data_IF_854372375361
#
_entry.id   IF_854372375361
#
_cell.length_a   1.000
_cell.length_b   1.000
_cell.length_c   1.000
_cell.angle_alpha   90.00
_cell.angle_beta   90.00
_cell.angle_gamma   90.00
#
_symmetry.space_group_name_H-M   'P 1'
#
loop_
_entity.id
_entity.type
_entity.pdbx_description
1 polymer ?
#
# COMPACT_ATOMS: atom_id res chain seq x y z
N UNK A 1 4.77 -34.18 -21.85
CA UNK A 1 4.20 -33.54 -21.32
C UNK A 1 3.35 -31.83 -21.84
N UNK A 2 2.33 -31.94 -20.49
CA UNK A 2 1.44 -30.91 -21.09
C UNK A 2 2.30 -29.36 -21.27
N UNK A 3 1.30 -28.42 -22.31
CA UNK A 3 1.88 -27.19 -22.58
C UNK A 3 1.77 -26.12 -20.80
N UNK A 4 1.29 -26.32 -19.80
CA UNK A 4 1.49 -25.87 -18.42
C UNK A 4 2.78 -26.25 -18.23
N UNK A 5 3.10 -27.49 -18.29
CA UNK A 5 3.84 -28.02 -17.67
C UNK A 5 5.59 -27.34 -18.55
N UNK A 6 5.16 -27.44 -19.79
CA UNK A 6 6.50 -26.31 -20.49
C UNK A 6 6.49 -24.76 -20.10
N UNK A 7 5.50 -24.61 -19.36
CA UNK A 7 4.96 -23.08 -19.03
C UNK A 7 5.97 -22.51 -18.01
N UNK A 8 5.66 -23.70 -17.11
CA UNK A 8 5.93 -23.81 -15.54
C UNK A 8 7.56 -24.10 -15.58
N UNK A 9 8.31 -24.90 -16.43
CA UNK A 9 9.50 -25.60 -16.62
C UNK A 9 10.03 -24.45 -17.22
N UNK A 10 9.52 -23.34 -17.98
CA UNK A 10 10.13 -21.86 -18.83
C UNK A 10 10.26 -21.34 -17.53
N UNK A 11 8.98 -20.94 -17.22
CA UNK A 11 9.14 -20.31 -15.78
C UNK A 11 10.44 -19.97 -15.01
N UNK A 12 10.54 -21.49 -14.21
CA UNK A 12 11.40 -21.87 -13.49
C UNK A 12 12.44 -21.64 -14.04
N UNK A 13 13.10 -21.97 -15.15
CA UNK A 13 14.61 -21.90 -15.58
C UNK A 13 14.68 -20.25 -15.77
N UNK A 14 13.54 -19.33 -16.48
CA UNK A 14 13.96 -18.15 -16.33
C UNK A 14 13.90 -17.03 -14.82
N UNK A 15 13.36 -17.43 -14.20
CA UNK A 15 12.97 -17.30 -13.21
C UNK A 15 13.93 -15.46 -12.18
N UNK A 16 15.13 -16.06 -12.49
CA UNK A 16 16.22 -15.30 -12.61
C UNK A 16 16.30 -13.69 -13.22
N UNK A 17 15.99 -14.04 -14.68
CA UNK A 17 16.47 -13.15 -15.26
C UNK A 17 14.65 -12.36 -14.95
N UNK A 18 14.10 -13.17 -15.25
CA UNK A 18 12.81 -12.38 -15.31
C UNK A 18 12.81 -11.08 -14.27
N UNK A 19 13.58 -11.62 -13.17
CA UNK A 19 13.66 -10.67 -12.00
C UNK A 19 14.10 -9.64 -11.90
N UNK A 20 15.57 -9.52 -12.64
CA UNK A 20 16.20 -8.92 -13.27
C UNK A 20 15.33 -7.88 -14.51
N UNK A 21 14.15 -8.12 -15.25
CA UNK A 21 14.26 -7.73 -16.54
C UNK A 21 12.20 -6.90 -16.58
N UNK A 22 11.83 -7.73 -15.39
CA UNK A 22 10.04 -7.08 -15.67
C UNK A 22 10.04 -7.15 -14.21
N UNK A 23 9.61 -6.49 -13.42
CA UNK A 23 9.47 -5.74 -11.96
C UNK A 23 8.14 -6.50 -11.45
N UNK A 24 8.44 -6.71 -10.39
CA UNK A 24 7.68 -7.29 -8.99
C UNK A 24 6.19 -7.16 -8.94
N UNK A 25 5.59 -8.09 -9.13
CA UNK A 25 3.51 -7.80 -8.78
C UNK A 25 2.80 -6.75 -8.23
N UNK A 26 2.23 -6.26 -8.91
CA UNK A 26 1.05 -5.55 -8.87
C UNK A 26 -0.06 -6.08 -7.95
N UNK A 27 -0.67 -5.36 -6.84
CA UNK A 27 -1.88 -5.71 -6.16
C UNK A 27 -2.81 -4.67 -6.52
N UNK A 28 -4.41 -4.90 -6.48
CA UNK A 28 -5.38 -3.67 -6.73
C UNK A 28 -6.20 -3.73 -5.04
N UNK A 29 -6.62 -2.74 -4.69
CA UNK A 29 -7.65 -2.61 -3.77
C UNK A 29 -8.60 -1.74 -4.27
N UNK A 30 -9.75 -2.48 -3.77
CA UNK A 30 -10.44 -1.65 -4.25
C UNK A 30 -12.34 -1.30 -3.03
N UNK A 31 -12.76 -0.19 -3.61
CA UNK A 31 -14.32 -0.14 -2.52
C UNK A 31 -15.08 -0.92 -2.67
N UNK A 32 -14.99 -1.79 -3.90
CA UNK A 32 -16.05 -2.79 -3.44
C UNK A 32 -16.60 -3.26 -2.35
N UNK A 33 -15.60 -4.30 -1.59
CA UNK A 33 -16.55 -4.85 -0.31
C UNK A 33 -16.35 -3.58 1.10
N UNK A 34 -15.44 -2.53 1.15
CA UNK A 34 -15.23 -1.64 2.70
C UNK A 34 -14.70 -0.64 1.99
N UNK A 35 -15.21 0.40 2.72
CA UNK A 35 -14.28 1.66 2.33
C UNK A 35 -13.02 1.80 2.56
N UNK A 36 -12.36 2.34 1.56
CA UNK A 36 -10.56 2.78 1.92
C UNK A 36 -10.67 4.48 2.58
N UNK A 37 -9.39 4.18 3.59
CA UNK A 37 -8.99 5.43 4.06
C UNK A 37 -8.19 5.82 3.87
N UNK A 38 -8.29 7.20 2.95
CA UNK A 38 -6.84 7.85 2.46
C UNK A 38 -6.01 9.01 3.90
N UNK A 39 -4.99 8.31 4.45
CA UNK A 39 -4.53 9.46 5.38
C UNK A 39 -3.66 10.78 4.33
N UNK A 40 -4.07 11.46 4.78
CA UNK A 40 -3.38 12.74 4.11
C UNK A 40 -1.90 13.38 4.73
N UNK A 41 -0.47 13.58 4.40
CA UNK A 41 0.58 14.00 5.13
C UNK A 41 1.29 14.66 4.48
N UNK A 42 2.20 15.75 5.15
CA UNK A 42 3.27 16.14 4.55
C UNK A 42 4.38 15.59 4.32
N UNK A 43 5.38 16.46 3.56
CA UNK A 43 6.98 15.81 3.38
C UNK A 43 7.44 15.27 4.78
N UNK A 44 7.00 16.38 5.86
CA UNK A 44 7.69 15.93 6.95
C UNK A 44 7.16 15.16 8.40
N UNK A 45 5.95 14.36 7.52
CA UNK A 45 5.22 13.64 8.00
C UNK A 45 4.28 13.38 8.91
N UNK A 46 3.99 14.86 8.74
CA UNK A 46 3.08 15.65 9.80
C UNK A 46 1.53 15.37 9.25
N UNK A 47 0.47 14.60 10.06
CA UNK A 47 -0.60 14.72 9.88
C UNK A 47 -1.67 15.94 9.57
N UNK A 48 -2.19 15.80 8.63
CA UNK A 48 -2.56 16.92 7.44
C UNK A 48 -4.02 17.12 7.82
N UNK A 49 -4.79 15.70 7.59
CA UNK A 49 -6.04 15.69 6.92
C UNK A 49 -6.30 13.75 6.87
N UNK A 50 -7.63 13.51 6.90
CA UNK A 50 -7.89 12.07 6.87
C UNK A 50 -9.19 11.76 5.97
N UNK A 51 -9.68 11.31 4.88
CA UNK A 51 -10.73 11.06 4.52
C UNK A 51 -11.49 9.83 4.03
N UNK A 52 -12.38 9.07 3.55
CA UNK A 52 -12.98 7.66 3.48
C UNK A 52 -13.11 7.99 2.14
N UNK A 53 -12.96 6.77 1.00
CA UNK A 53 -13.50 6.78 -0.36
C UNK A 53 -14.68 5.49 0.05
N UNK A 54 -15.59 6.43 0.43
CA UNK A 54 -17.05 5.12 0.87
C UNK A 54 -17.31 3.80 -0.26
N UNK A 55 -17.59 2.92 0.32
CA UNK A 55 -17.88 1.63 -0.06
C UNK A 55 -18.99 1.99 -1.60
N UNK A 56 -18.13 0.95 -2.58
CA UNK A 56 -18.96 1.63 -3.91
C UNK A 56 -20.56 0.80 -3.18
N UNK A 57 -22.01 1.88 -4.28
CA UNK A 57 -23.12 1.76 -4.41
C UNK A 57 -23.64 2.23 -5.11
N UNK A 58 -24.62 1.45 -6.16
CA UNK A 58 -25.36 1.79 -6.83
C UNK A 58 -26.11 3.27 -6.28
N UNK A 59 -26.59 4.26 -7.98
CA UNK A 59 -27.15 5.05 -7.99
C UNK A 59 -28.62 4.42 -7.40
N UNK A 60 -30.07 5.06 -6.65
CA UNK A 60 -30.77 4.77 -6.43
C UNK A 60 -31.82 6.16 -6.46
N UNK A 61 -33.00 6.50 -6.91
CA UNK A 61 -33.99 7.62 -6.42
C UNK A 61 -33.74 8.56 -5.74
N UNK A 62 -32.98 7.70 -4.11
CA UNK A 62 -32.37 8.69 -3.57
C UNK A 62 -31.25 8.83 -2.93
N UNK A 63 -30.02 8.04 -3.21
CA UNK A 63 -29.31 8.43 -3.14
C UNK A 63 -28.55 8.10 -4.59
N UNK A 64 -27.29 10.06 -4.92
CA UNK A 64 -26.88 9.19 -5.84
C UNK A 64 -25.66 8.27 -6.22
N UNK A 65 -25.46 7.52 -5.13
CA UNK A 65 -24.50 6.04 -4.58
C UNK A 65 -23.32 6.60 -4.79
N UNK A 66 -21.88 5.71 -4.65
CA UNK A 66 -20.52 5.76 -4.82
C UNK A 66 -19.93 5.18 -5.90
N UNK A 67 -18.93 6.09 -6.56
CA UNK A 67 -18.49 5.15 -7.83
C UNK A 67 -17.75 3.90 -7.03
N UNK A 68 -17.76 2.96 -7.89
CA UNK A 68 -16.66 2.25 -7.99
C UNK A 68 -14.87 2.91 -8.06
N UNK A 69 -13.98 2.37 -6.87
CA UNK A 69 -12.26 2.89 -7.26
C UNK A 69 -11.36 1.70 -7.06
N UNK A 70 -10.89 1.62 -7.73
CA UNK A 70 -9.53 0.52 -8.07
C UNK A 70 -8.52 1.50 -7.74
N UNK A 71 -7.63 0.87 -7.25
CA UNK A 71 -5.77 1.10 -6.42
C UNK A 71 -4.93 0.27 -6.80
N UNK A 72 -4.12 0.75 -8.72
CA UNK A 72 -3.18 -0.34 -8.62
C UNK A 72 -2.14 0.22 -7.21
N UNK A 73 -1.33 -0.77 -6.61
CA UNK A 73 -0.20 -0.45 -6.16
C UNK A 73 0.60 -1.95 -5.44
N UNK A 74 1.99 -1.22 -6.16
CA UNK A 74 3.24 -1.95 -5.82
C UNK A 74 3.00 -2.79 -4.77
N UNK A 75 3.25 -4.63 -5.24
CA UNK A 75 3.66 -5.75 -3.96
C UNK A 75 4.55 -6.60 -4.03
N UNK A 76 5.34 -6.76 -3.23
CA UNK A 76 6.17 -8.11 -3.38
C UNK A 76 5.41 -9.03 -3.56
N UNK A 77 6.29 -10.21 -3.84
CA UNK A 77 5.62 -11.77 -4.12
C UNK A 77 5.55 -12.31 -2.70
N UNK A 78 5.74 -12.05 -1.83
CA UNK A 78 6.02 -12.46 -0.54
C UNK A 78 4.64 -12.02 0.28
N UNK A 79 4.32 -10.50 -0.22
CA UNK A 79 2.80 -10.12 0.33
C UNK A 79 1.87 -10.81 -0.42
N UNK A 80 1.59 -11.06 -1.68
CA UNK A 80 1.04 -11.64 -2.77
C UNK A 80 0.60 -13.06 -1.74
N UNK A 81 1.78 -13.24 -1.65
CA UNK A 81 1.26 -15.04 -0.42
C UNK A 81 0.77 -14.97 0.32
N UNK A 82 0.16 -13.87 1.06
CA UNK A 82 -0.33 -13.83 2.50
C UNK A 82 -1.62 -14.33 2.61
N UNK A 83 -1.37 -15.22 3.57
CA UNK A 83 -2.75 -16.04 4.46
C UNK A 83 -2.69 -15.49 5.48
N UNK A 84 -3.83 -15.83 6.26
CA UNK A 84 -4.58 -15.55 7.22
C UNK A 84 -3.34 -15.76 8.82
N UNK A 85 -2.74 -16.85 8.52
CA UNK A 85 -1.79 -17.33 9.19
C UNK A 85 -0.38 -16.37 9.32
N UNK A 86 -0.18 -16.03 8.10
CA UNK A 86 1.69 -15.59 7.84
C UNK A 86 1.39 -14.16 7.52
N UNK A 87 2.55 -13.52 8.51
CA UNK A 87 2.53 -11.95 8.64
C UNK A 87 3.41 -11.74 7.82
N UNK A 88 3.10 -11.13 6.33
CA UNK A 88 3.34 -10.41 5.18
C UNK A 88 2.47 -9.25 4.73
N UNK A 89 3.53 -8.35 5.30
CA UNK A 89 2.47 -6.88 5.37
C UNK A 89 3.03 -6.38 3.93
N UNK A 90 2.00 -5.49 3.79
CA UNK A 90 2.13 -4.83 2.25
C UNK A 90 3.13 -3.74 2.19
N UNK A 91 3.97 -3.43 1.56
CA UNK A 91 4.52 -2.39 1.33
C UNK A 91 3.77 -0.93 1.20
N UNK A 92 4.38 0.31 1.96
CA UNK A 92 3.72 1.80 1.93
C UNK A 92 1.79 1.70 2.10
N UNK A 93 1.79 0.46 2.17
CA UNK A 93 0.08 0.62 2.33
C UNK A 93 0.10 -0.81 3.03
N UNK A 94 -1.41 -0.94 3.95
CA UNK A 94 -2.15 -2.10 4.27
C UNK A 94 -3.32 -1.71 5.30
N UNK A 95 -3.86 -2.87 5.20
CA UNK A 95 -5.29 -2.97 6.43
C UNK A 95 -4.48 -2.02 7.81
N UNK A 96 -5.93 -1.85 8.46
CA UNK A 96 -5.28 -1.19 10.03
C UNK A 96 -5.27 -2.42 10.77
N UNK A 97 -5.11 -3.20 10.76
CA UNK A 97 -4.67 -4.16 11.82
C UNK A 97 -3.53 -4.10 11.68
N UNK A 98 -2.49 -4.10 10.20
CA UNK A 98 -0.97 -3.87 10.39
C UNK A 98 -0.46 -2.47 10.83
N UNK A 99 -1.08 -1.54 10.53
CA UNK A 99 -0.60 -0.01 11.25
C UNK A 99 -1.07 0.11 12.99
N UNK A 100 -1.55 -0.41 13.31
CA UNK A 100 -2.36 -0.21 14.86
C UNK A 100 -1.19 0.21 15.80
N UNK A 101 -0.09 0.10 15.01
CA UNK A 101 1.00 0.64 16.41
C UNK A 101 1.67 0.00 17.29
N UNK A 102 0.79 -1.59 17.32
CA UNK A 102 1.43 -2.26 18.10
C UNK A 102 1.31 -3.96 17.98
N UNK A 103 2.12 -4.93 18.27
CA UNK A 103 2.19 -6.34 17.89
C UNK A 103 2.80 -7.05 16.70
N UNK A 104 3.07 -7.87 16.58
CA UNK A 104 3.76 -8.57 15.09
C UNK A 104 3.68 -7.92 13.92
N UNK A 105 2.13 -7.80 14.08
CA UNK A 105 1.92 -7.36 12.63
C UNK A 105 2.52 -5.92 12.07
N UNK A 106 2.50 -4.91 13.50
CA UNK A 106 3.00 -3.69 12.93
C UNK A 106 4.28 -3.71 12.92
N UNK A 107 5.10 -4.25 14.31
CA UNK A 107 6.48 -4.43 14.07
C UNK A 107 7.56 -5.10 12.86
N UNK A 108 6.41 -6.32 11.77
CA UNK A 108 7.01 -6.47 10.69
C UNK A 108 6.85 -5.35 9.56
N UNK A 109 5.48 -4.76 9.58
CA UNK A 109 5.37 -3.81 8.69
C UNK A 109 5.92 -2.45 8.91
N UNK A 110 6.04 -2.04 9.93
CA UNK A 110 7.37 -0.42 10.13
C UNK A 110 9.04 -1.19 9.94
N UNK A 111 9.42 -2.32 10.72
CA UNK A 111 10.79 -2.56 9.73
C UNK A 111 10.68 -2.71 8.34
N UNK A 112 9.87 -3.68 7.55
CA UNK A 112 9.80 -3.73 6.16
C UNK A 112 9.59 -2.06 5.29
N UNK A 113 9.18 -0.81 6.24
CA UNK A 113 8.56 0.43 5.91
C UNK A 113 10.35 1.32 5.74
N UNK A 114 10.96 1.13 7.59
CA UNK A 114 11.88 1.42 7.52
C UNK A 114 13.18 0.91 6.63
N UNK A 115 13.64 -0.15 6.23
CA UNK A 115 14.22 -0.70 5.37
C UNK A 115 14.52 -0.10 3.86
N UNK A 116 13.32 0.10 3.36
CA UNK A 116 12.47 0.79 1.69
C UNK A 116 12.93 2.35 2.31
N UNK A 117 12.36 2.72 3.05
CA UNK A 117 12.78 3.94 3.49
C UNK A 117 14.17 4.88 3.49
N UNK A 118 15.23 4.06 3.99
CA UNK A 118 16.58 4.23 4.13
C UNK A 118 17.41 3.37 3.63
N UNK A 119 17.00 3.13 2.53
CA UNK A 119 17.40 2.52 0.98
C UNK A 119 17.87 3.52 0.15
N UNK A 120 18.79 3.10 -0.45
CA UNK A 120 18.99 4.24 -1.62
C UNK A 120 18.29 4.53 -3.04
N UNK A 121 16.89 3.58 -2.84
CA UNK A 121 15.51 4.19 -3.56
C UNK A 121 14.26 4.30 -3.00
N UNK A 122 14.67 4.87 -1.67
CA UNK A 122 13.53 5.34 -1.16
C UNK A 122 13.32 6.50 -1.39
N UNK A 123 12.01 7.35 -1.96
CA UNK A 123 11.77 8.45 -2.15
C UNK A 123 10.88 9.04 -1.32
N UNK A 124 10.52 10.07 -1.12
CA UNK A 124 10.52 11.17 -0.19
C UNK A 124 9.01 11.33 0.39
N UNK A 125 8.24 10.37 -0.35
CA UNK A 125 6.99 9.76 0.15
C UNK A 125 7.13 9.14 0.81
N UNK A 126 7.84 7.77 0.64
CA UNK A 126 8.01 6.67 1.23
C UNK A 126 8.81 7.00 2.73
N UNK A 127 9.80 7.98 2.65
CA UNK A 127 10.09 8.59 4.00
C UNK A 127 9.02 9.25 5.02
N UNK A 128 8.45 10.39 3.96
CA UNK A 128 7.59 11.14 4.52
C UNK A 128 6.51 10.04 6.04
N UNK A 129 6.18 9.17 4.84
CA UNK A 129 5.07 7.77 5.51
C UNK A 129 5.94 7.07 6.37
N UNK A 130 7.65 6.98 6.66
CA UNK A 130 7.90 6.60 8.01
C UNK A 130 8.39 7.42 8.75
N UNK A 131 8.55 8.69 8.78
CA UNK A 131 8.50 9.79 9.79
C UNK A 131 7.27 10.35 10.60
N UNK A 132 6.28 9.92 9.74
CA UNK A 132 4.79 9.29 10.23
C UNK A 132 4.68 8.77 11.27
N UNK A 133 5.29 7.27 10.31
CA UNK A 133 5.04 6.02 11.66
C UNK A 133 5.82 5.99 12.86
N UNK A 134 6.96 7.16 13.03
CA UNK A 134 7.51 7.11 13.76
C UNK A 134 7.02 8.12 14.99
N UNK A 135 5.87 8.80 15.11
CA UNK A 135 5.25 9.54 16.06
C UNK A 135 4.42 8.73 16.58
N UNK A 136 3.94 7.11 16.20
CA UNK A 136 2.98 6.46 16.64
C UNK A 136 1.92 7.14 16.52
N UNK A 137 1.49 8.15 16.10
CA UNK A 137 0.04 8.74 16.17
C UNK A 137 -0.70 8.12 14.97
N UNK A 138 -0.78 7.32 14.56
CA UNK A 138 -1.90 6.73 13.60
C UNK A 138 -3.41 6.58 14.14
N UNK A 139 -2.64 5.67 15.50
CA UNK A 139 -4.41 5.26 16.51
C UNK A 139 -5.15 6.77 17.17
N UNK A 140 -4.28 7.54 17.16
CA UNK A 140 -5.13 9.09 17.49
C UNK A 140 -5.82 9.55 16.54
N UNK A 141 -5.02 9.63 15.08
CA UNK A 141 -5.24 10.58 14.31
C UNK A 141 -6.96 9.50 13.45
N UNK A 142 -6.94 8.43 13.50
CA UNK A 142 -7.71 7.88 12.83
C UNK A 142 -9.27 7.40 14.47
N UNK A 143 -8.78 7.79 15.46
CA UNK A 143 -10.12 7.76 16.84
C UNK A 143 -11.08 8.26 16.32
N UNK A 144 -11.50 8.85 15.73
CA UNK A 144 -12.78 9.52 14.85
C UNK A 144 -13.68 8.71 14.18
N UNK A 145 -13.02 8.02 13.20
CA UNK A 145 -13.53 6.90 11.96
C UNK A 145 -13.74 5.17 12.79
N UNK A 146 -12.14 5.18 13.62
CA UNK A 146 -12.25 4.02 14.09
C UNK A 146 -12.89 2.72 13.10
N UNK A 147 -11.76 2.87 12.62
CA UNK A 147 -11.59 1.37 11.02
C UNK A 147 -11.63 0.22 11.85
N UNK A 148 -12.04 -0.83 10.81
CA UNK A 148 -11.80 -2.38 11.41
C UNK A 148 -10.44 -2.93 11.15
N UNK A 149 -9.94 -3.56 12.05
CA UNK A 149 -8.91 -4.30 11.01
C UNK A 149 -8.44 -4.87 10.02
N UNK A 150 -9.34 -4.81 9.12
CA UNK A 150 -9.32 -5.06 7.57
C UNK A 150 -9.70 -3.73 6.92
N UNK A 151 -9.77 -3.00 7.31
CA UNK A 151 -9.55 -1.63 6.14
C UNK A 151 -8.90 -1.25 5.75
N UNK A 152 -8.49 -0.93 4.52
CA UNK A 152 -7.16 -0.31 3.39
C UNK A 152 -6.98 0.92 3.88
N UNK A 153 -5.81 1.04 4.38
CA UNK A 153 -5.37 2.53 4.34
C UNK A 153 -4.08 2.89 3.54
N UNK A 154 -4.29 3.84 2.83
CA UNK A 154 -3.75 4.55 1.74
C UNK A 154 -2.84 5.90 2.26
N UNK A 155 -2.13 6.22 1.63
CA UNK A 155 -1.39 7.76 2.10
C UNK A 155 -1.47 8.23 0.67
N UNK A 156 -1.84 9.99 1.48
CA UNK A 156 -1.44 11.09 -0.15
C UNK A 156 -0.40 11.68 0.84
N UNK A 157 0.49 12.17 0.29
CA UNK A 157 2.06 12.99 0.63
C UNK A 157 1.44 14.36 0.08
N UNK A 158 1.36 15.11 0.74
CA UNK A 158 1.42 16.61 -0.03
C UNK A 158 3.21 17.55 0.65
N UNK A 159 3.31 17.67 -0.63
CA UNK A 159 4.95 18.24 -0.90
C UNK A 159 4.67 19.17 -1.68
N UNK A 160 5.46 20.77 -1.19
CA UNK A 160 5.45 22.08 -1.78
C UNK A 160 6.03 21.70 -2.85
N UNK A 161 5.36 21.96 -4.25
CA UNK A 161 6.19 22.05 -5.85
C UNK A 161 6.32 20.75 -6.16
N UNK A 162 5.46 19.81 -5.72
CA UNK A 162 5.25 18.23 -6.50
C UNK A 162 3.52 18.50 -6.50
N UNK A 163 3.24 18.47 -8.07
CA UNK A 163 1.84 18.60 -8.32
C UNK A 163 1.23 16.75 -8.13
N UNK A 164 1.69 15.73 -7.93
CA UNK A 164 1.17 14.51 -7.61
C UNK A 164 1.69 14.17 -5.79
N UNK A 165 0.32 14.19 -5.54
CA UNK A 165 0.08 13.95 -3.87
C UNK A 165 -0.35 12.49 -3.60
N UNK A 166 -0.84 11.62 -4.75
CA UNK A 166 -1.68 10.25 -4.37
C UNK A 166 -0.35 9.65 -4.55
N UNK A 167 0.00 8.55 -3.81
CA UNK A 167 1.19 7.91 -3.61
C UNK A 167 1.12 6.54 -5.00
N UNK A 168 -0.13 6.32 -5.20
CA UNK A 168 -0.33 5.24 -5.84
C UNK A 168 -0.68 5.76 -7.92
N UNK A 169 0.13 7.15 -8.43
CA UNK A 169 -0.54 7.73 -9.19
C UNK A 169 1.19 7.77 -9.20
N UNK A 170 1.89 8.17 -8.46
CA UNK A 170 3.57 8.27 -8.81
C UNK A 170 4.08 7.50 -9.77
N UNK A 171 4.59 7.27 -10.61
CA UNK A 171 5.32 6.42 -11.49
C UNK A 171 6.78 6.45 -11.29
N UNK A 172 7.37 7.76 -9.97
CA UNK A 172 8.98 7.33 -9.61
C UNK A 172 8.74 6.30 -8.54
N UNK A 173 7.79 6.48 -7.75
CA UNK A 173 7.09 5.29 -6.95
C UNK A 173 7.62 4.06 -6.80
N UNK A 174 6.74 3.56 -8.59
CA UNK A 174 7.06 2.10 -9.11
C UNK A 174 8.46 1.98 -9.45
N UNK A 175 9.12 3.10 -9.82
CA UNK A 175 10.47 2.78 -10.41
C UNK A 175 11.39 2.46 -9.05
N UNK A 176 11.27 3.15 -8.12
CA UNK A 176 12.17 3.28 -6.80
C UNK A 176 11.74 1.92 -6.26
N UNK A 177 10.39 1.22 -5.96
CA UNK A 177 10.30 -0.14 -5.62
C UNK A 177 10.69 -1.06 -6.48
N UNK A 178 10.68 -1.00 -8.24
CA UNK A 178 11.49 -1.91 -8.69
C UNK A 178 12.59 -2.26 -8.25
N UNK A 179 13.96 -1.15 -8.55
CA UNK A 179 14.70 -0.90 -8.33
C UNK A 179 15.53 -1.36 -6.31
N UNK A 180 14.24 -1.46 -5.40
CA UNK A 180 14.46 -2.02 -4.34
C UNK A 180 14.35 -3.65 -4.24
N UNK A 181 13.44 -4.34 -5.07
CA UNK A 181 13.27 -5.35 -4.46
C UNK A 181 13.67 -6.25 -5.54
#
# INVERSE_FOLDING_TARGET
MGFWQHLADSYGRNADALKKTYPLSTTSISNKSNAIVVIVINGNGKFLNVYQIDKESKATKKNPGNPFVSITIPASEESLKRTSTAILPYPIFDQYGYLKGAGKKYDAYFLQLKNFAESKFGTEHVKAIYQYFKKGTIASDLAKMRPHDNTNIIFQVEMPGHPQTKIWEDDTLFDAWHQYY
#
